data_IF_049408665602
#
_entry.id   IF_049408665602
#
_cell.length_a   1.000
_cell.length_b   1.000
_cell.length_c   1.000
_cell.angle_alpha   90.00
_cell.angle_beta   90.00
_cell.angle_gamma   90.00
#
_symmetry.space_group_name_H-M   'P 1'
#
loop_
_entity.id
_entity.type
_entity.pdbx_description
1 polymer ?
#
# COMPACT_ATOMS: atom_id res chain seq x y z
N UNK A 1 -8.23 7.04 16.79
CA UNK A 1 -9.07 6.26 16.04
C UNK A 1 -8.56 4.41 17.12
N UNK A 2 -9.47 3.81 16.78
CA UNK A 2 -9.14 2.33 17.26
C UNK A 2 -8.25 1.81 16.53
N UNK A 3 -7.18 0.59 16.64
CA UNK A 3 -6.72 -0.15 15.93
C UNK A 3 -7.38 -0.77 14.97
N UNK A 4 -8.71 -1.32 15.52
CA UNK A 4 -9.72 -1.44 14.49
C UNK A 4 -10.24 -0.90 13.15
N UNK A 5 -10.14 0.05 13.15
CA UNK A 5 -11.00 1.79 12.45
C UNK A 5 -10.12 1.98 11.58
N UNK A 6 -8.71 1.43 11.95
CA UNK A 6 -7.64 2.08 10.91
C UNK A 6 -7.62 0.72 10.08
N UNK A 7 -7.91 -0.64 10.26
CA UNK A 7 -7.48 -1.48 9.85
C UNK A 7 -8.58 -1.76 8.78
N UNK A 8 -9.75 -1.33 9.01
CA UNK A 8 -10.80 -1.37 8.37
C UNK A 8 -10.74 -0.39 7.53
N UNK A 9 -10.07 0.96 7.49
CA UNK A 9 -9.42 1.89 6.40
C UNK A 9 -8.73 1.22 5.33
N UNK A 10 -7.83 0.25 5.82
CA UNK A 10 -6.92 -0.25 5.08
C UNK A 10 -7.70 -1.50 4.00
N UNK A 11 -8.60 -2.23 4.48
CA UNK A 11 -9.40 -3.06 3.47
C UNK A 11 -10.43 -2.26 2.95
N UNK A 12 -11.06 -1.24 3.16
CA UNK A 12 -11.64 -0.43 2.42
C UNK A 12 -11.07 -0.28 0.91
N UNK A 13 -9.61 0.31 1.57
CA UNK A 13 -8.66 0.65 0.05
C UNK A 13 -8.25 -0.33 -0.72
N UNK A 14 -7.85 -1.39 -0.34
CA UNK A 14 -7.65 -2.71 -0.93
C UNK A 14 -9.08 -2.86 -1.75
N UNK A 15 -10.10 -3.00 -1.20
CA UNK A 15 -11.03 -3.26 -2.14
C UNK A 15 -11.91 -2.25 -3.18
N UNK A 16 -11.63 -1.10 -2.88
CA UNK A 16 -11.58 -0.32 -3.87
C UNK A 16 -10.52 -0.02 -4.74
N UNK A 17 -8.97 -0.23 -4.35
CA UNK A 17 -8.12 -0.58 -5.80
C UNK A 17 -8.08 -1.76 -6.40
N UNK A 18 -8.69 -2.76 -6.11
CA UNK A 18 -9.56 -3.92 -7.06
C UNK A 18 -10.57 -3.62 -8.38
N UNK A 19 -11.66 -2.68 -7.68
CA UNK A 19 -12.21 -2.39 -8.19
C UNK A 19 -12.01 -0.99 -9.44
N UNK A 20 -10.95 -0.14 -8.62
CA UNK A 20 -10.89 1.03 -9.19
C UNK A 20 -10.25 0.80 -11.32
N UNK A 21 -11.27 0.89 -11.96
CA UNK A 21 -10.70 0.48 -13.44
C UNK A 21 -9.92 1.88 -13.92
N UNK A 22 -8.32 2.07 -14.10
CA UNK A 22 -7.22 2.69 -14.34
C UNK A 22 -7.31 3.72 -13.51
N UNK A 23 -7.37 4.26 -12.19
CA UNK A 23 -7.50 4.58 -11.07
C UNK A 23 -6.31 4.55 -9.92
N UNK A 24 -5.98 3.36 -10.30
CA UNK A 24 -4.65 2.65 -9.21
C UNK A 24 -3.56 3.11 -9.31
N UNK A 25 -3.16 3.86 -10.32
CA UNK A 25 -1.95 5.13 -10.21
C UNK A 25 -1.83 6.01 -9.43
N UNK A 26 -3.35 6.60 -9.18
CA UNK A 26 -3.44 7.74 -8.27
C UNK A 26 -3.63 7.20 -6.90
N UNK A 27 -4.33 5.78 -6.65
CA UNK A 27 -4.43 5.50 -5.48
C UNK A 27 -2.70 4.85 -5.08
N UNK A 28 -1.78 4.65 -6.05
CA UNK A 28 -0.52 3.69 -5.65
C UNK A 28 -0.22 5.66 -5.42
N UNK A 29 0.00 6.54 -5.40
CA UNK A 29 0.88 8.02 -5.42
C UNK A 29 -0.09 8.47 -4.10
N UNK A 30 -1.25 8.08 -3.18
CA UNK A 30 -1.48 8.89 -2.02
C UNK A 30 -1.08 7.38 -1.47
N UNK A 31 -0.80 6.07 -1.31
CA UNK A 31 0.05 5.26 -0.66
C UNK A 31 1.19 5.60 -0.24
N UNK A 32 1.93 6.21 -1.32
CA UNK A 32 3.47 6.55 -1.85
C UNK A 32 3.60 7.17 -1.09
N UNK A 33 2.70 8.24 -0.98
CA UNK A 33 3.12 9.53 -0.12
C UNK A 33 2.59 9.26 1.48
N UNK A 34 1.69 8.32 1.84
CA UNK A 34 1.83 7.93 3.21
C UNK A 34 2.96 7.43 3.56
N UNK A 35 3.41 6.53 3.02
CA UNK A 35 4.41 5.68 3.24
C UNK A 35 5.98 6.68 2.91
N UNK A 36 6.25 7.66 2.94
CA UNK A 36 7.06 8.92 3.22
C UNK A 36 7.57 8.88 4.37
N UNK A 37 6.70 8.87 5.09
CA UNK A 37 7.09 9.07 7.19
C UNK A 37 6.50 7.75 7.66
N UNK A 38 6.45 6.47 7.07
CA UNK A 38 6.26 5.40 7.82
C UNK A 38 6.63 4.26 6.91
N UNK A 39 7.20 3.18 7.90
CA UNK A 39 7.85 2.35 7.95
C UNK A 39 6.87 0.82 7.76
N UNK A 40 5.37 1.20 8.33
CA UNK A 40 4.80 -0.02 8.29
C UNK A 40 3.42 1.08 8.28
N UNK A 41 2.12 0.00 7.46
CA UNK A 41 0.61 1.14 7.39
C UNK A 41 0.11 1.47 8.85
N UNK A 42 0.13 0.97 9.72
CA UNK A 42 -0.22 1.39 11.15
C UNK A 42 0.95 2.27 12.20
N UNK A 43 1.18 3.01 12.70
CA UNK A 43 2.34 3.96 13.74
C UNK A 43 3.05 2.42 14.38
N UNK A 44 4.02 2.58 14.24
CA UNK A 44 5.08 1.96 15.15
C UNK A 44 6.24 0.88 13.85
N UNK A 45 6.67 0.21 14.17
CA UNK A 45 7.61 -0.87 13.65
C UNK A 45 7.50 -1.93 12.94
N UNK A 46 6.25 -2.48 13.69
CA UNK A 46 6.02 -3.59 13.20
C UNK A 46 4.76 -4.52 12.79
N UNK A 47 5.18 -4.62 11.01
CA UNK A 47 4.08 -5.37 10.34
C UNK A 47 2.82 -5.89 10.91
N UNK A 48 1.33 -5.79 10.87
CA UNK A 48 -0.09 -5.53 11.12
C UNK A 48 -0.62 -6.11 10.16
N UNK A 49 -1.80 -6.88 10.42
CA UNK A 49 -3.00 -7.15 9.16
C UNK A 49 -3.20 -6.58 8.67
N UNK A 50 -3.23 -4.48 8.46
CA UNK A 50 -3.11 -3.75 7.82
C UNK A 50 -2.59 -3.78 6.37
N UNK A 51 -1.03 -4.28 6.83
CA UNK A 51 0.36 -4.17 5.84
C UNK A 51 0.01 -5.47 4.92
N UNK A 52 -0.55 -6.78 5.47
CA UNK A 52 -0.59 -8.04 5.13
C UNK A 52 -1.92 -7.61 3.96
N UNK A 53 -3.07 -6.77 4.16
CA UNK A 53 -4.31 -7.01 3.32
C UNK A 53 -3.49 -6.08 1.89
N UNK A 54 -2.89 -5.54 2.34
CA UNK A 54 -2.42 -3.71 1.57
C UNK A 54 -1.55 -4.67 0.53
N UNK A 55 -0.76 -5.74 1.15
CA UNK A 55 0.38 -5.37 0.35
C UNK A 55 -0.15 -7.14 -0.76
N UNK A 56 -0.81 -7.61 0.02
CA UNK A 56 -1.40 -8.66 -1.00
C UNK A 56 -2.29 -8.06 -2.14
N UNK A 57 -2.87 -7.08 -2.08
CA UNK A 57 -3.40 -6.42 -3.04
C UNK A 57 -2.42 -5.59 -4.11
N UNK A 58 -1.57 -4.91 -3.41
CA UNK A 58 -0.65 -3.78 -4.00
C UNK A 58 0.02 -4.63 -5.19
N UNK A 59 0.79 -5.37 -4.64
CA UNK A 59 1.87 -6.50 -4.91
C UNK A 59 1.30 -6.73 -6.50
N UNK A 60 0.29 -7.40 -6.61
CA UNK A 60 -0.31 -8.35 -8.08
C UNK A 60 -0.19 -6.70 -8.75
N UNK A 61 -0.73 -5.64 -8.76
CA UNK A 61 -0.83 -4.69 -9.69
C UNK A 61 0.54 -4.71 -9.97
N UNK A 62 1.87 -4.44 -8.91
CA UNK A 62 2.99 -3.70 -9.01
C UNK A 62 3.97 -4.72 -9.64
N UNK A 63 3.88 -5.83 -9.73
CA UNK A 63 4.48 -6.92 -10.64
C UNK A 63 4.31 -6.92 -12.38
N UNK A 64 3.45 -6.02 -12.64
CA UNK A 64 2.82 -5.84 -13.86
C UNK A 64 3.07 -4.69 -14.47
N UNK A 65 4.03 -3.57 -13.28
CA UNK A 65 4.53 -2.90 -14.11
C UNK A 65 5.77 -2.67 -13.99
N UNK A 66 6.22 -1.67 -15.06
CA UNK A 66 7.61 -1.56 -16.07
C UNK A 66 8.54 -0.97 -15.10
N UNK A 67 9.91 -1.68 -15.18
CA UNK A 67 11.12 -0.49 -13.96
C UNK A 67 10.78 1.06 -14.21
N UNK A 68 10.71 1.43 -14.93
CA UNK A 68 10.16 3.28 -15.17
C UNK A 68 8.80 3.64 -14.46
N UNK A 69 7.73 2.57 -14.42
CA UNK A 69 6.28 2.73 -13.77
C UNK A 69 6.77 2.57 -12.32
N UNK A 70 7.79 1.34 -11.98
CA UNK A 70 7.98 1.25 -10.39
C UNK A 70 9.07 2.20 -9.72
N UNK A 71 9.58 3.12 -10.55
CA UNK A 71 10.42 4.12 -10.22
C UNK A 71 9.60 5.58 -9.46
N UNK A 72 8.34 5.40 -10.40
CA UNK A 72 7.72 6.47 -9.43
C UNK A 72 7.34 6.25 -8.09
N UNK A 73 7.13 5.25 -7.32
CA UNK A 73 6.52 5.00 -6.17
C UNK A 73 7.96 4.16 -5.23
N UNK A 74 8.47 4.84 -4.67
CA UNK A 74 9.94 4.26 -4.20
C UNK A 74 9.37 4.14 -2.45
N UNK A 75 8.44 4.62 -1.99
CA UNK A 75 8.30 4.62 -1.07
C UNK A 75 7.59 3.21 -0.53
N UNK A 76 6.75 2.83 -1.47
CA UNK A 76 5.86 1.87 -1.67
C UNK A 76 7.21 0.58 -1.81
N UNK A 77 8.05 0.36 -2.79
CA UNK A 77 8.84 -0.07 -2.90
C UNK A 77 9.96 -0.94 -1.66
N UNK A 78 10.04 0.51 -1.07
CA UNK A 78 10.85 0.49 0.20
C UNK A 78 10.20 -0.74 1.27
N UNK A 79 8.71 -0.37 1.54
CA UNK A 79 7.73 -0.87 2.27
C UNK A 79 7.60 -2.05 2.15
N UNK A 80 7.31 -3.04 0.75
CA UNK A 80 7.24 -4.10 -0.03
C UNK A 80 8.81 -4.88 0.40
N UNK A 81 9.53 -4.37 0.16
CA UNK A 81 10.75 -4.80 0.58
C UNK A 81 11.22 -5.19 1.71
N UNK A 82 10.50 -3.98 3.30
CA UNK A 82 10.44 -4.72 4.42
C UNK A 82 9.14 -5.60 4.90
N UNK A 83 7.96 -5.98 3.87
CA UNK A 83 6.66 -6.69 4.65
C UNK A 83 7.14 -8.19 4.31
N UNK A 84 7.99 -8.26 2.72
CA UNK A 84 8.37 -9.55 2.50
C UNK A 84 8.81 -10.75 3.17
#
# INVERSE_FOLDING_TARGET
>A
TSPQDEVKKWVEFSSNFVRSDGEQHASLGNLNQHLSQMSVLLAGFKPSAADIIVFATVHVFMCHLSDSELQKYPNILRWMDYIQ
#
